data_IF_148735309340
#
_entry.id   IF_148735309340
#
_cell.length_a   1.000
_cell.length_b   1.000
_cell.length_c   1.000
_cell.angle_alpha   90.00
_cell.angle_beta   90.00
_cell.angle_gamma   90.00
#
_symmetry.space_group_name_H-M   'P 1'
#
loop_
_entity.id
_entity.type
_entity.pdbx_description
1 polymer ?
#
# COMPACT_ATOMS: atom_id res chain seq x y z
N UNK A 1 -10.07 24.49 4.69
CA UNK A 1 -8.93 23.84 4.97
C UNK A 1 -9.31 23.07 6.75
N UNK A 2 -9.84 23.61 7.43
CA UNK A 2 -10.90 22.66 8.41
C UNK A 2 -10.74 21.69 8.71
N UNK A 3 -12.06 21.61 7.66
CA UNK A 3 -13.08 20.23 7.49
C UNK A 3 -12.08 19.00 6.88
N UNK A 4 -10.76 19.54 6.29
CA UNK A 4 -9.50 18.28 6.26
C UNK A 4 -8.71 18.01 7.33
N UNK A 5 -8.76 18.62 8.06
CA UNK A 5 -8.18 18.71 9.45
C UNK A 5 -8.65 17.63 10.50
N UNK A 6 -10.11 18.02 10.36
CA UNK A 6 -11.23 17.23 11.21
C UNK A 6 -11.43 16.04 10.60
N UNK A 7 -11.43 15.63 9.15
CA UNK A 7 -11.51 14.69 8.47
C UNK A 7 -10.16 13.57 9.43
N UNK A 8 -8.79 14.22 9.38
CA UNK A 8 -7.59 13.55 9.10
C UNK A 8 -7.84 12.95 10.76
N UNK A 9 -8.45 13.97 12.11
CA UNK A 9 -7.89 13.63 12.91
C UNK A 9 -9.48 12.47 13.34
N UNK A 10 -10.24 12.69 12.42
CA UNK A 10 -12.01 11.59 12.52
C UNK A 10 -11.27 10.30 11.77
N UNK A 11 -9.82 10.43 10.81
CA UNK A 11 -9.49 9.12 10.61
C UNK A 11 -8.33 7.86 11.16
N UNK A 12 -8.12 9.06 12.21
CA UNK A 12 -7.44 8.70 13.24
C UNK A 12 -8.09 7.95 14.61
N UNK A 13 -9.28 8.42 14.61
CA UNK A 13 -9.94 8.33 15.79
C UNK A 13 -10.86 6.40 15.30
N UNK A 14 -11.26 6.42 14.20
CA UNK A 14 -11.77 5.57 13.27
C UNK A 14 -11.14 4.54 13.25
N UNK A 15 -9.82 4.40 13.20
CA UNK A 15 -8.86 3.25 12.83
C UNK A 15 -8.70 3.00 14.11
N UNK A 16 -8.71 3.41 15.03
CA UNK A 16 -8.47 2.94 16.70
C UNK A 16 -9.87 2.20 17.20
N UNK A 17 -10.58 2.12 16.69
CA UNK A 17 -12.09 1.81 17.57
C UNK A 17 -12.40 0.00 17.41
N UNK A 18 -11.36 -0.41 16.35
CA UNK A 18 -11.81 -1.92 16.55
C UNK A 18 -11.18 -2.73 17.20
N UNK A 19 -10.43 -2.43 18.04
CA UNK A 19 -9.32 -3.76 19.08
C UNK A 19 -10.41 -4.30 20.26
N UNK A 20 -11.09 -2.91 20.52
CA UNK A 20 -12.02 -3.62 22.06
C UNK A 20 -13.17 -4.48 21.86
N UNK A 21 -13.55 -5.37 20.55
CA UNK A 21 -15.14 -5.64 20.16
C UNK A 21 -14.45 -6.75 20.24
N UNK A 22 -13.54 -7.73 20.16
CA UNK A 22 -13.08 -9.28 19.62
C UNK A 22 -13.20 -9.74 21.25
N UNK A 23 -13.88 -9.66 21.85
CA UNK A 23 -14.21 -10.32 23.04
C UNK A 23 -15.32 -10.33 23.71
N UNK A 24 -16.54 -10.72 22.33
CA UNK A 24 -17.93 -10.59 23.00
C UNK A 24 -18.33 -11.73 21.83
N UNK A 25 -18.42 -13.35 22.20
CA UNK A 25 -18.76 -14.76 21.61
C UNK A 25 -20.09 -14.60 21.55
N UNK A 26 -20.73 -13.68 20.81
CA UNK A 26 -21.98 -13.63 20.32
C UNK A 26 -21.75 -13.71 18.73
N UNK A 27 -22.23 -14.95 18.19
CA UNK A 27 -22.41 -15.05 16.56
C UNK A 27 -23.90 -14.19 16.23
N UNK A 28 -23.05 -13.10 15.53
CA UNK A 28 -24.17 -12.31 14.54
C UNK A 28 -24.37 -12.94 13.42
N UNK A 29 -25.46 -13.43 13.70
CA UNK A 29 -26.24 -14.03 12.33
C UNK A 29 -26.55 -12.41 11.50
N UNK A 30 -26.11 -12.89 10.13
CA UNK A 30 -27.28 -11.46 9.40
C UNK A 30 -28.54 -11.80 9.40
N UNK A 31 -28.95 -10.38 9.55
CA UNK A 31 -30.64 -10.41 9.97
C UNK A 31 -31.27 -11.04 8.30
N UNK A 32 -32.03 -11.55 7.47
CA UNK A 32 -32.29 -11.64 6.51
C UNK A 32 -33.22 -10.14 5.88
N UNK A 33 -32.65 -9.74 4.65
CA UNK A 33 -33.71 -8.45 4.25
C UNK A 33 -34.74 -8.92 3.82
N UNK A 34 -36.22 -8.06 4.39
CA UNK A 34 -37.21 -8.57 4.24
C UNK A 34 -37.57 -8.61 2.51
N UNK A 35 -38.07 -9.80 2.25
CA UNK A 35 -38.66 -10.20 1.14
C UNK A 35 -39.54 -9.03 0.57
N UNK A 36 -39.18 -8.78 -0.98
CA UNK A 36 -40.09 -7.51 -1.74
C UNK A 36 -41.36 -8.60 -1.36
N UNK A 37 -42.75 -8.47 -1.57
CA UNK A 37 -43.64 -9.90 -2.18
C UNK A 37 -43.84 -9.47 -4.13
N UNK A 38 -44.30 -10.22 -4.32
CA UNK A 38 -44.14 -10.63 -5.95
C UNK A 38 -44.72 -9.89 -6.53
N UNK A 39 -46.40 -8.60 -5.67
CA UNK A 39 -47.09 -7.91 -6.63
C UNK A 39 -46.17 -6.63 -7.59
N UNK A 40 -45.38 -6.22 -5.98
CA UNK A 40 -44.75 -4.90 -7.03
C UNK A 40 -43.60 -5.66 -8.05
N UNK A 41 -42.91 -6.53 -8.61
CA UNK A 41 -42.17 -6.78 -9.49
C UNK A 41 -42.91 -6.50 -10.77
N UNK A 42 -44.31 -7.92 -10.62
CA UNK A 42 -45.01 -7.48 -11.87
C UNK A 42 -46.12 -6.09 -12.44
N UNK A 43 -45.65 -4.90 -11.75
CA UNK A 43 -46.14 -3.51 -12.53
C UNK A 43 -45.13 -2.90 -12.87
N UNK A 44 -43.82 -3.41 -12.42
CA UNK A 44 -42.41 -2.32 -13.74
C UNK A 44 -41.95 -3.11 -14.76
N UNK A 45 -42.44 -4.42 -15.41
CA UNK A 45 -42.58 -5.19 -16.88
C UNK A 45 -43.08 -4.72 -18.03
N UNK A 46 -43.89 -3.41 -17.37
CA UNK A 46 -44.99 -3.43 -18.67
C UNK A 46 -44.69 -2.24 -18.74
N UNK A 47 -43.77 -1.58 -19.75
CA UNK A 47 -43.59 -0.10 -21.09
C UNK A 47 -41.95 -0.04 -20.30
N UNK A 48 -41.46 0.58 -21.69
CA UNK A 48 -40.23 0.82 -22.18
C UNK A 48 -39.27 0.14 -22.52
N UNK A 49 -38.84 -0.58 -23.86
CA UNK A 49 -37.44 -0.46 -24.05
C UNK A 49 -36.41 0.68 -23.35
N UNK A 50 -35.40 -0.40 -22.59
CA UNK A 50 -34.27 0.81 -23.03
C UNK A 50 -33.44 0.62 -23.72
N UNK A 51 -32.77 1.17 -24.36
CA UNK A 51 -31.93 1.59 -25.45
C UNK A 51 -30.51 1.97 -24.97
N UNK A 52 -29.29 1.70 -25.23
CA UNK A 52 -28.30 2.26 -24.29
C UNK A 52 -28.05 3.06 -25.06
N UNK A 53 -27.87 4.41 -24.89
CA UNK A 53 -27.52 5.48 -25.33
C UNK A 53 -25.46 5.58 -25.89
N UNK A 54 -25.27 5.25 -26.92
CA UNK A 54 -24.06 5.30 -27.71
C UNK A 54 -23.14 6.00 -26.95
N UNK A 55 -22.23 5.99 -26.48
CA UNK A 55 -20.72 7.14 -26.37
C UNK A 55 -20.39 7.87 -27.47
N UNK A 56 -20.46 9.37 -27.23
CA UNK A 56 -19.75 10.48 -27.82
C UNK A 56 -18.45 10.05 -28.32
N UNK A 57 -18.21 9.59 -29.76
CA UNK A 57 -16.77 9.25 -30.32
C UNK A 57 -16.17 11.08 -30.04
N UNK A 58 -15.27 10.78 -29.68
CA UNK A 58 -14.32 12.25 -30.04
C UNK A 58 -14.24 12.80 -31.61
N UNK A 59 -14.78 13.44 -31.93
CA UNK A 59 -14.32 14.56 -33.26
C UNK A 59 -15.35 14.95 -33.64
N UNK A 60 -15.47 16.41 -33.37
CA UNK A 60 -16.46 17.37 -33.87
C UNK A 60 -16.03 18.32 -33.00
N UNK A 61 -15.26 19.17 -33.68
CA UNK A 61 -15.04 20.68 -33.45
C UNK A 61 -16.36 21.22 -34.03
N UNK A 62 -17.24 22.07 -33.31
CA UNK A 62 -18.38 22.39 -33.44
C UNK A 62 -18.38 24.76 -33.05
N UNK A 63 -18.00 24.87 -34.31
CA UNK A 63 -18.23 26.20 -34.12
C UNK A 63 -19.57 27.07 -33.57
N UNK A 64 -18.74 28.29 -32.77
CA UNK A 64 -20.17 28.53 -31.78
C UNK A 64 -20.31 30.15 -32.97
N UNK A 65 -21.69 30.20 -33.64
CA UNK A 65 -22.56 31.23 -33.73
C UNK A 65 -23.73 32.01 -33.21
N UNK A 66 -23.04 33.66 -32.78
CA UNK A 66 -23.80 33.75 -31.87
C UNK A 66 -25.52 34.10 -32.51
N UNK A 67 -25.94 34.35 -32.11
CA UNK A 67 -27.91 34.99 -31.95
C UNK A 67 -29.15 34.11 -32.41
N UNK A 68 -29.60 34.48 -31.50
CA UNK A 68 -30.65 35.23 -31.00
C UNK A 68 -32.01 34.63 -29.86
N UNK A 69 -32.50 36.49 -29.60
CA UNK A 69 -33.26 36.26 -28.06
C UNK A 69 -34.29 36.00 -28.78
N UNK A 70 -35.27 34.94 -28.52
CA UNK A 70 -36.34 34.38 -28.18
C UNK A 70 -37.25 34.91 -26.90
N UNK A 71 -38.20 35.45 -26.81
CA UNK A 71 -39.76 35.97 -25.92
C UNK A 71 -39.62 35.17 -25.40
N UNK A 72 -40.24 35.09 -23.94
CA UNK A 72 -41.11 33.73 -22.96
C UNK A 72 -42.21 34.59 -23.16
N UNK A 73 -42.93 33.52 -23.67
CA UNK A 73 -44.40 33.74 -23.71
C UNK A 73 -45.23 32.45 -22.44
N UNK A 74 -45.57 33.31 -21.01
CA UNK A 74 -46.17 32.34 -20.51
C UNK A 74 -47.63 31.76 -21.00
N UNK A 75 -47.55 30.23 -21.00
CA UNK A 75 -48.84 29.66 -20.97
C UNK A 75 -48.81 28.80 -19.96
N UNK A 76 -49.63 29.33 -19.05
CA UNK A 76 -50.21 28.56 -17.89
C UNK A 76 -51.44 27.95 -17.93
N UNK A 77 -51.14 26.55 -18.26
CA UNK A 77 -52.59 24.84 -17.97
C UNK A 77 -52.33 24.57 -17.22
N UNK A 78 -53.59 24.78 -16.30
CA UNK A 78 -53.76 24.23 -15.12
C UNK A 78 -53.75 22.78 -15.17
N UNK A 79 -53.18 21.64 -14.84
CA UNK A 79 -53.29 20.09 -14.46
C UNK A 79 -53.66 19.74 -13.51
N UNK A 80 -54.85 19.49 -12.56
CA UNK A 80 -54.66 19.11 -11.57
C UNK A 80 -54.43 17.83 -11.32
N UNK A 81 -53.71 16.89 -10.37
CA UNK A 81 -53.31 15.56 -10.22
C UNK A 81 -52.24 15.41 -10.26
N UNK A 82 -51.04 15.86 -10.25
CA UNK A 82 -49.70 15.42 -10.53
C UNK A 82 -49.18 16.34 -9.08
N UNK A 83 -48.25 15.20 -8.47
CA UNK A 83 -47.14 15.61 -7.44
C UNK A 83 -46.05 15.79 -7.99
N UNK A 84 -45.79 16.98 -8.76
CA UNK A 84 -44.42 17.40 -9.35
C UNK A 84 -43.64 17.32 -8.05
N UNK A 85 -42.39 16.86 -7.54
CA UNK A 85 -41.43 17.00 -6.64
C UNK A 85 -41.14 18.15 -6.85
N UNK A 86 -40.94 19.65 -6.12
CA UNK A 86 -40.84 21.07 -5.84
C UNK A 86 -38.94 20.54 -6.25
N UNK A 87 -38.43 21.33 -7.23
CA UNK A 87 -36.77 21.36 -6.67
C UNK A 87 -36.32 22.17 -5.78
N UNK A 88 -35.69 21.30 -4.69
CA UNK A 88 -35.17 21.61 -4.06
C UNK A 88 -34.38 23.01 -3.76
N UNK A 89 -35.02 23.84 -3.02
CA UNK A 89 -34.86 25.71 -2.86
C UNK A 89 -33.25 25.24 -2.87
N UNK A 90 -32.48 26.11 -4.11
CA UNK A 90 -30.71 26.33 -3.78
C UNK A 90 -30.78 27.24 -2.69
N UNK A 91 -30.36 26.60 -1.42
CA UNK A 91 -29.56 27.40 -0.67
C UNK A 91 -28.02 27.63 -0.91
N UNK A 92 -28.54 28.99 -1.73
CA UNK A 92 -27.15 29.17 -1.85
C UNK A 92 -26.72 29.91 -0.20
N UNK A 93 -25.96 28.96 0.32
CA UNK A 93 -25.52 29.29 1.42
C UNK A 93 -24.55 30.74 1.42
N UNK A 94 -24.34 31.58 1.28
CA UNK A 94 -23.88 32.81 1.37
C UNK A 94 -23.45 32.89 3.12
N UNK A 95 -22.78 31.58 2.88
CA UNK A 95 -22.07 31.31 4.32
C UNK A 95 -21.06 32.95 5.09
N UNK A 96 -21.49 34.02 5.47
CA UNK A 96 -20.87 34.75 6.39
C UNK A 96 -19.67 33.81 6.93
N UNK A 97 -18.24 34.51 6.49
CA UNK A 97 -17.19 33.67 7.01
C UNK A 97 -17.35 33.50 8.07
N UNK A 98 -18.13 32.05 8.46
CA UNK A 98 -17.88 31.57 10.14
C UNK A 98 -16.81 31.76 10.78
N UNK A 99 -16.36 32.36 12.07
CA UNK A 99 -15.33 32.76 12.37
C UNK A 99 -14.55 31.53 12.80
N UNK A 100 -13.90 31.30 12.55
CA UNK A 100 -12.83 30.17 12.78
C UNK A 100 -13.21 29.10 14.27
N UNK A 101 -14.22 28.04 14.32
CA UNK A 101 -14.72 27.98 15.65
C UNK A 101 -13.05 27.49 16.87
N UNK A 102 -12.73 27.93 17.92
CA UNK A 102 -12.36 28.32 19.14
C UNK A 102 -12.13 26.48 19.05
N UNK A 103 -10.43 26.14 19.28
CA UNK A 103 -10.22 24.92 19.34
C UNK A 103 -10.57 24.39 20.96
N UNK A 104 -11.18 23.20 20.82
CA UNK A 104 -11.35 22.56 22.05
C UNK A 104 -10.20 22.21 22.96
N UNK A 105 -9.11 21.99 22.51
CA UNK A 105 -7.94 21.23 22.67
C UNK A 105 -6.44 22.57 23.08
N UNK A 106 -6.49 23.51 21.98
CA UNK A 106 -5.33 24.48 22.08
C UNK A 106 -5.62 25.71 22.66
N UNK A 107 -4.88 26.22 23.10
CA UNK A 107 -5.01 28.08 23.02
C UNK A 107 -5.38 28.25 21.70
N UNK A 108 -5.86 29.67 22.12
CA UNK A 108 -5.83 30.38 20.20
C UNK A 108 -4.05 30.30 19.99
N UNK A 109 -3.53 30.79 20.58
CA UNK A 109 -1.67 31.25 20.31
C UNK A 109 -1.69 29.61 19.77
N UNK A 110 -1.51 28.62 20.22
CA UNK A 110 -0.85 27.41 20.58
C UNK A 110 -1.94 26.81 18.95
N UNK A 111 -3.07 27.16 18.57
CA UNK A 111 -3.24 27.14 17.10
C UNK A 111 -3.36 27.44 16.12
N UNK A 112 -2.91 28.98 16.32
CA UNK A 112 -2.65 29.44 14.76
C UNK A 112 -1.05 29.23 14.74
N UNK A 113 -0.02 28.83 15.50
CA UNK A 113 1.24 27.87 15.65
C UNK A 113 1.06 26.82 15.12
N UNK A 114 0.35 25.94 15.06
CA UNK A 114 0.06 24.74 14.79
C UNK A 114 -0.73 24.63 13.06
N UNK A 115 -1.39 25.61 12.82
CA UNK A 115 -1.94 25.97 11.61
C UNK A 115 -0.71 26.86 10.47
N UNK A 116 -0.05 27.41 11.24
CA UNK A 116 1.06 28.34 10.67
C UNK A 116 2.30 27.08 10.29
N UNK A 117 2.41 25.87 10.90
CA UNK A 117 3.79 24.64 11.13
C UNK A 117 3.06 23.85 10.13
N UNK A 118 1.62 23.59 10.25
CA UNK A 118 1.01 22.85 9.17
C UNK A 118 0.85 23.13 7.75
N UNK A 119 0.96 24.78 7.29
CA UNK A 119 1.36 25.31 6.44
C UNK A 119 2.73 24.80 5.44
N UNK A 120 3.35 25.18 6.64
CA UNK A 120 5.33 24.76 6.18
C UNK A 120 5.43 23.80 5.95
N UNK A 121 4.65 22.04 6.60
CA UNK A 121 4.91 20.91 6.43
C UNK A 121 4.30 20.75 4.87
N UNK A 122 3.16 20.99 4.54
CA UNK A 122 1.98 21.04 3.49
C UNK A 122 3.75 21.23 2.28
N UNK A 123 4.16 22.73 2.12
CA UNK A 123 4.92 23.12 1.75
C UNK A 123 6.41 22.47 1.41
N UNK A 124 6.55 21.37 2.31
CA UNK A 124 7.83 20.63 2.62
C UNK A 124 8.78 21.70 3.23
N UNK A 125 8.50 22.75 3.33
CA UNK A 125 9.71 23.35 4.70
C UNK A 125 9.59 23.12 5.79
N UNK A 126 10.85 22.10 6.16
CA UNK A 126 10.12 21.34 7.28
C UNK A 126 11.26 21.90 8.50
N UNK A 127 12.43 22.75 8.44
CA UNK A 127 13.15 23.63 9.05
C UNK A 127 11.84 24.67 9.71
N UNK A 128 11.73 25.27 8.93
CA UNK A 128 10.63 26.38 8.69
C UNK A 128 9.39 25.41 10.16
N UNK A 129 8.77 24.67 9.70
CA UNK A 129 7.46 24.04 10.25
C UNK A 129 7.97 23.66 12.19
N UNK A 130 8.85 23.00 11.97
CA UNK A 130 9.83 22.61 13.32
C UNK A 130 9.85 23.92 13.77
N UNK A 131 10.63 24.40 14.10
CA UNK A 131 11.32 25.93 14.69
C UNK A 131 9.66 26.53 14.62
N UNK A 132 8.55 26.52 13.93
CA UNK A 132 7.51 27.59 14.24
C UNK A 132 7.01 26.59 15.52
N UNK A 133 6.92 25.27 15.26
CA UNK A 133 6.05 24.39 16.13
C UNK A 133 6.41 24.53 17.56
N UNK A 134 8.03 24.56 17.65
CA UNK A 134 8.62 24.62 18.81
C UNK A 134 8.14 25.62 19.39
N UNK A 135 8.09 26.59 19.09
CA UNK A 135 7.21 28.21 20.16
C UNK A 135 5.51 27.93 20.62
N UNK A 136 5.19 26.57 20.23
CA UNK A 136 3.53 26.19 21.24
C UNK A 136 4.25 25.60 22.27
N UNK A 137 3.15 26.34 23.61
CA UNK A 137 2.97 25.70 24.96
C UNK A 137 3.07 24.26 24.73
N UNK A 138 2.51 23.98 24.01
CA UNK A 138 1.67 21.94 23.67
C UNK A 138 2.47 21.58 22.83
N UNK A 139 3.44 20.77 23.34
CA UNK A 139 4.40 20.34 22.64
C UNK A 139 4.22 19.18 21.73
N UNK A 140 2.21 18.78 22.00
CA UNK A 140 1.89 17.40 20.37
C UNK A 140 2.43 18.15 19.18
N UNK A 141 1.87 19.67 19.01
CA UNK A 141 2.28 19.98 17.81
C UNK A 141 3.76 19.93 17.44
N UNK A 142 5.06 20.25 18.32
CA UNK A 142 5.67 19.94 17.30
C UNK A 142 6.09 18.24 17.30
N UNK A 143 5.79 17.37 18.20
CA UNK A 143 5.93 16.15 18.09
C UNK A 143 5.06 15.65 16.58
N UNK A 144 4.08 16.35 16.56
CA UNK A 144 3.63 16.15 15.19
C UNK A 144 4.25 16.32 14.32
N UNK A 145 4.50 17.58 14.09
CA UNK A 145 5.47 17.94 12.47
C UNK A 145 6.45 17.28 12.82
N UNK A 146 7.26 16.91 13.87
CA UNK A 146 8.57 16.45 13.98
C UNK A 146 8.45 14.56 13.91
N UNK A 147 6.95 13.87 13.75
CA UNK A 147 6.60 12.40 13.44
C UNK A 147 6.29 12.90 11.82
N UNK A 148 5.68 13.40 11.45
CA UNK A 148 5.37 13.49 10.16
C UNK A 148 6.64 13.76 9.00
N UNK A 149 7.47 14.75 9.58
CA UNK A 149 9.14 14.73 8.90
C UNK A 149 10.10 13.13 8.80
N UNK A 150 9.83 12.96 10.17
CA UNK A 150 10.20 11.52 10.08
C UNK A 150 10.17 10.19 9.01
N UNK A 151 8.76 10.34 8.97
CA UNK A 151 7.92 9.29 8.23
C UNK A 151 7.79 9.66 6.75
N UNK A 152 8.55 10.95 6.31
CA UNK A 152 8.03 11.48 4.50
C UNK A 152 9.72 10.83 4.26
N UNK A 153 9.12 10.21 3.27
CA UNK A 153 10.05 9.68 2.20
C UNK A 153 10.88 10.86 1.66
N UNK A 154 12.87 10.69 1.73
CA UNK A 154 13.68 11.62 1.00
C UNK A 154 14.14 12.52 1.92
N UNK A 155 13.52 12.37 3.20
CA UNK A 155 14.23 13.19 4.60
C UNK A 155 15.49 13.34 4.86
N UNK A 156 15.95 14.23 4.68
CA UNK A 156 17.89 14.12 5.19
C UNK A 156 17.83 14.58 6.88
N UNK A 157 16.92 13.96 7.43
CA UNK A 157 17.29 13.45 9.10
C UNK A 157 18.32 12.07 8.86
N UNK A 158 19.11 12.55 9.82
CA UNK A 158 19.94 11.42 10.45
C UNK A 158 19.72 10.17 11.37
N UNK A 159 20.39 9.16 11.92
CA UNK A 159 19.58 7.95 12.59
C UNK A 159 19.87 8.69 14.11
N UNK A 160 20.21 9.55 14.52
CA UNK A 160 20.10 10.35 16.16
C UNK A 160 18.88 11.30 15.28
N UNK A 161 18.39 11.86 14.61
CA UNK A 161 16.86 12.35 14.92
C UNK A 161 16.25 11.21 15.28
N UNK A 162 15.95 9.91 14.29
CA UNK A 162 14.99 9.23 14.59
C UNK A 162 15.31 8.78 16.11
N UNK A 163 16.07 8.21 16.69
CA UNK A 163 16.54 7.83 17.95
C UNK A 163 16.37 8.68 19.06
N UNK A 164 16.49 10.07 18.94
CA UNK A 164 15.96 11.04 19.88
C UNK A 164 14.15 11.08 19.83
N UNK A 165 13.89 10.92 18.58
CA UNK A 165 12.33 10.20 18.80
C UNK A 165 11.75 9.68 18.95
N UNK A 166 12.29 8.34 18.96
CA UNK A 166 11.90 6.98 19.59
C UNK A 166 11.98 7.01 20.84
N UNK A 167 13.03 7.49 21.54
CA UNK A 167 13.49 7.63 23.00
C UNK A 167 12.56 8.94 23.82
N UNK A 168 12.15 9.70 22.81
CA UNK A 168 11.16 10.70 23.68
C UNK A 168 10.05 10.66 23.55
N UNK A 169 9.23 9.24 22.76
CA UNK A 169 7.88 9.29 22.36
C UNK A 169 7.88 7.58 21.97
N UNK A 170 8.54 6.91 22.66
CA UNK A 170 8.14 5.23 22.53
C UNK A 170 6.61 4.99 22.42
N UNK A 171 5.81 5.17 22.91
CA UNK A 171 4.07 4.50 22.20
C UNK A 171 3.63 5.91 21.43
N UNK A 172 4.22 6.75 20.73
CA UNK A 172 3.83 7.39 19.61
C UNK A 172 3.31 6.35 18.55
N UNK A 173 2.03 6.83 18.09
CA UNK A 173 1.69 5.83 16.19
C UNK A 173 2.45 5.62 15.35
N UNK A 174 2.31 4.80 15.16
CA UNK A 174 3.35 4.00 14.20
C UNK A 174 4.98 3.71 14.53
N UNK A 175 5.28 4.15 15.81
CA UNK A 175 6.53 3.89 16.40
C UNK A 175 6.97 2.74 15.58
N UNK A 176 6.89 1.95 15.26
CA UNK A 176 7.43 0.51 14.58
C UNK A 176 7.58 1.25 13.26
N UNK A 177 7.08 2.07 12.19
CA UNK A 177 7.43 2.07 11.49
C UNK A 177 8.28 3.78 11.48
N UNK A 178 8.84 4.15 12.55
CA UNK A 178 9.74 5.25 13.00
C UNK A 178 10.97 4.32 12.92
N UNK A 179 11.24 2.95 13.99
CA UNK A 179 11.98 2.33 13.77
C UNK A 179 12.60 1.64 12.59
N UNK A 180 11.57 1.32 11.72
CA UNK A 180 11.75 0.67 10.67
C UNK A 180 12.66 1.50 9.49
N UNK A 181 12.39 3.05 9.61
CA UNK A 181 13.34 3.60 8.56
C UNK A 181 14.22 4.17 9.37
N UNK A 182 14.71 4.29 11.07
CA UNK A 182 15.93 4.97 11.62
C UNK A 182 16.85 3.78 11.05
N UNK A 183 16.70 2.17 10.76
CA UNK A 183 17.10 1.01 10.62
C UNK A 183 18.20 1.40 9.44
N UNK A 184 17.47 2.35 8.50
CA UNK A 184 17.90 2.87 7.05
C UNK A 184 18.83 4.10 6.93
N UNK A 185 18.70 4.66 8.41
CA UNK A 185 19.94 5.61 8.53
C UNK A 185 21.15 5.39 8.99
N UNK A 186 20.72 3.89 9.63
CA UNK A 186 22.39 3.28 10.39
C UNK A 186 23.48 3.42 9.31
N UNK A 187 24.82 3.55 9.44
CA UNK A 187 25.53 3.40 8.39
C UNK A 187 26.95 3.23 9.44
N UNK A 188 27.69 2.19 9.14
CA UNK A 188 28.48 1.74 9.39
C UNK A 188 30.04 2.65 9.91
N UNK A 189 30.15 3.81 8.77
CA UNK A 189 31.78 4.63 8.88
C UNK A 189 30.83 5.72 9.68
N UNK A 190 29.64 5.47 10.66
CA UNK A 190 29.18 6.92 11.15
C UNK A 190 29.24 6.11 12.86
N UNK A 191 28.99 5.03 13.15
CA UNK A 191 28.10 4.68 13.88
C UNK A 191 29.43 3.41 14.08
N UNK A 192 29.95 3.35 15.34
CA UNK A 192 30.49 2.00 16.13
C UNK A 192 29.75 0.72 16.23
N UNK A 193 30.40 -0.35 15.70
CA UNK A 193 29.95 -1.43 15.74
C UNK A 193 29.18 -1.44 17.18
N UNK A 194 29.93 -1.46 18.29
CA UNK A 194 29.25 -1.14 19.65
C UNK A 194 28.10 -0.74 19.46
N UNK A 195 27.66 0.92 19.18
CA UNK A 195 26.35 1.40 19.49
C UNK A 195 25.40 1.01 18.55
N UNK A 196 26.40 0.00 17.10
CA UNK A 196 25.04 -0.60 16.18
C UNK A 196 24.44 -1.64 17.05
N UNK A 197 25.36 -2.58 17.86
CA UNK A 197 24.48 -3.94 18.32
C UNK A 197 23.97 -3.35 20.14
N UNK A 198 24.17 -2.27 20.23
CA UNK A 198 23.34 -1.74 21.66
C UNK A 198 21.89 -1.24 21.37
N UNK A 199 22.36 -0.68 20.11
CA UNK A 199 20.91 -0.04 19.61
C UNK A 199 19.87 -1.41 18.71
N UNK A 200 20.51 -2.07 18.04
CA UNK A 200 19.49 -3.51 18.04
C UNK A 200 19.55 -4.93 19.31
N UNK A 201 19.81 -4.55 20.56
CA UNK A 201 19.91 -5.42 21.59
C UNK A 201 18.37 -4.97 22.48
N UNK A 202 17.95 -3.33 21.94
CA UNK A 202 17.21 -2.47 22.33
C UNK A 202 16.04 -2.78 21.27
N UNK A 203 15.86 -2.87 20.56
CA UNK A 203 15.32 -2.90 19.43
C UNK A 203 15.63 -3.72 18.01
N UNK A 204 15.17 -4.92 18.45
CA UNK A 204 15.65 -5.80 17.43
C UNK A 204 15.49 -5.50 16.33
N UNK A 205 15.89 -5.50 15.13
CA UNK A 205 15.85 -5.83 13.45
C UNK A 205 14.57 -5.70 12.76
N UNK A 206 14.27 -4.37 12.14
CA UNK A 206 12.37 -4.91 11.68
C UNK A 206 12.70 -5.07 10.10
N UNK A 207 13.78 -4.63 9.60
CA UNK A 207 14.20 -4.69 8.15
C UNK A 207 15.60 -5.72 8.00
N UNK A 208 15.28 -6.30 6.50
CA UNK A 208 16.55 -7.00 5.93
C UNK A 208 17.85 -6.08 5.78
N UNK A 209 17.27 -4.51 5.83
CA UNK A 209 18.69 -3.63 5.76
C UNK A 209 19.26 -3.83 7.62
N UNK A 210 18.51 -3.59 7.95
CA UNK A 210 18.92 -3.28 9.86
C UNK A 210 19.66 -4.97 10.01
N UNK A 211 19.32 -6.16 9.57
CA UNK A 211 19.71 -6.88 9.77
C UNK A 211 21.19 -7.39 8.89
N UNK A 212 21.73 -6.88 8.04
CA UNK A 212 22.87 -6.61 6.93
C UNK A 212 23.34 -5.75 7.77
N UNK A 213 23.52 -4.61 8.60
CA UNK A 213 23.90 -3.47 9.21
C UNK A 213 24.45 -4.37 10.66
N UNK A 214 23.32 -5.20 11.19
CA UNK A 214 23.91 -5.80 12.38
C UNK A 214 24.74 -7.01 11.98
N UNK A 215 24.46 -7.73 11.62
CA UNK A 215 25.34 -8.81 11.13
C UNK A 215 26.77 -8.18 10.77
N UNK A 216 26.99 -7.29 9.87
CA UNK A 216 28.66 -6.38 10.10
C UNK A 216 28.80 -6.04 11.36
N UNK A 217 28.36 -5.66 12.06
CA UNK A 217 28.67 -5.01 13.40
C UNK A 217 29.18 -6.14 14.39
N UNK A 218 28.17 -7.19 14.61
CA UNK A 218 28.53 -8.88 15.16
C UNK A 218 30.04 -9.18 14.80
N UNK A 219 30.31 -9.25 13.30
CA UNK A 219 31.67 -9.57 12.48
C UNK A 219 32.59 -8.77 12.85
N UNK A 220 32.42 -7.63 12.92
CA UNK A 220 33.54 -6.54 13.26
C UNK A 220 33.86 -6.98 15.05
N UNK A 221 33.12 -7.50 15.90
CA UNK A 221 33.00 -7.72 17.48
C UNK A 221 33.56 -9.32 17.58
N UNK A 222 34.07 -10.15 16.44
CA UNK A 222 34.10 -11.22 16.81
C UNK A 222 32.75 -12.79 16.52
N UNK A 223 31.54 -12.43 16.50
CA UNK A 223 30.51 -13.27 16.34
C UNK A 223 30.20 -13.23 15.39
N UNK A 224 31.38 -14.33 14.54
CA UNK A 224 31.33 -14.39 13.42
C UNK A 224 30.12 -15.50 12.78
N UNK A 225 29.71 -16.18 13.37
CA UNK A 225 28.20 -17.34 13.10
C UNK A 225 27.42 -16.67 13.05
N UNK A 226 26.87 -15.72 14.23
CA UNK A 226 25.63 -14.89 14.38
C UNK A 226 25.60 -13.29 13.10
N UNK A 227 26.60 -13.28 12.73
CA UNK A 227 26.94 -12.27 11.71
C UNK A 227 26.90 -12.84 10.79
N UNK A 228 26.82 -13.81 9.74
CA UNK A 228 26.78 -14.80 8.86
C UNK A 228 25.42 -14.88 8.74
N UNK A 229 25.13 -15.25 9.20
CA UNK A 229 23.24 -15.78 9.78
C UNK A 229 22.42 -14.56 9.48
N UNK A 230 23.20 -13.48 10.18
CA UNK A 230 21.99 -12.02 10.02
C UNK A 230 22.48 -11.64 8.62
N UNK A 231 23.38 -11.57 8.23
CA UNK A 231 23.77 -10.87 6.56
C UNK A 231 22.99 -11.80 5.67
N UNK A 232 22.85 -13.14 5.60
CA UNK A 232 22.45 -14.48 4.56
C UNK A 232 20.64 -13.95 4.80
N UNK A 233 20.39 -13.87 6.01
CA UNK A 233 18.46 -13.06 5.79
C UNK A 233 18.61 -12.24 6.20
N UNK A 234 19.18 -11.15 5.96
CA UNK A 234 19.04 -9.81 5.70
C UNK A 234 19.21 -9.10 3.92
N UNK A 235 20.32 -10.34 3.34
CA UNK A 235 20.69 -10.08 2.21
C UNK A 235 18.92 -10.70 1.86
N UNK A 236 18.44 -11.60 1.52
CA UNK A 236 17.41 -12.30 1.14
C UNK A 236 15.84 -10.74 1.18
N UNK A 237 15.86 -10.43 2.25
CA UNK A 237 14.61 -9.39 2.52
C UNK A 237 14.74 -8.26 2.17
N UNK A 238 16.13 -7.50 2.31
CA UNK A 238 16.84 -6.28 2.59
C UNK A 238 15.75 -5.21 1.12
N UNK A 239 15.15 -3.94 1.24
CA UNK A 239 14.75 -3.31 0.56
C UNK A 239 16.55 -2.34 -0.13
N UNK A 240 16.79 -2.62 -0.97
CA UNK A 240 18.24 -2.09 -0.89
C UNK A 240 18.00 -1.39 -2.64
N UNK A 241 18.80 -0.13 -2.33
CA UNK A 241 18.98 1.25 -3.40
C UNK A 241 19.95 0.03 -4.42
N UNK A 242 20.25 0.65 -5.49
CA UNK A 242 21.02 -0.15 -6.85
C UNK A 242 22.50 0.07 -6.12
N UNK A 243 22.93 1.24 -5.36
CA UNK A 243 24.42 1.42 -4.80
C UNK A 243 24.46 0.84 -3.87
N UNK A 244 23.58 0.44 -2.65
CA UNK A 244 23.17 -0.55 -1.22
C UNK A 244 23.62 -1.53 -2.09
N UNK A 245 22.69 -1.98 -3.00
CA UNK A 245 23.15 -4.02 -3.71
C UNK A 245 24.48 -3.94 -3.97
N UNK A 246 24.89 -2.88 -4.84
CA UNK A 246 26.01 -2.92 -5.30
C UNK A 246 27.22 -3.08 -4.16
N UNK A 247 27.33 -2.30 -3.12
CA UNK A 247 27.80 -2.11 -1.78
C UNK A 247 27.68 -3.50 -1.33
N UNK A 248 26.90 -4.07 -0.72
CA UNK A 248 26.17 -5.35 -0.06
C UNK A 248 27.39 -6.76 -0.62
N UNK A 249 26.41 -6.25 -2.26
CA UNK A 249 27.14 -7.71 -2.53
C UNK A 249 28.81 -7.88 -2.51
N UNK A 250 29.33 -6.83 -2.87
CA UNK A 250 30.88 -6.64 -3.38
C UNK A 250 31.28 -6.90 -1.31
N UNK A 251 30.68 -6.19 -0.17
CA UNK A 251 31.21 -6.44 0.61
C UNK A 251 31.32 -7.91 1.10
N UNK A 252 29.77 -8.25 0.73
CA UNK A 252 29.50 -9.60 1.12
C UNK A 252 29.82 -10.88 0.08
N UNK A 253 31.37 -10.61 -0.42
CA UNK A 253 30.74 -11.63 -1.59
C UNK A 253 31.75 -13.05 -0.69
N UNK A 254 32.17 -13.21 0.11
CA UNK A 254 33.23 -14.10 0.50
C UNK A 254 31.80 -14.86 1.46
N UNK A 255 30.87 -14.07 1.80
CA UNK A 255 29.57 -14.88 2.83
C UNK A 255 28.49 -15.28 2.04
N UNK A 256 27.87 -14.44 1.02
CA UNK A 256 27.09 -14.96 -0.03
C UNK A 256 27.39 -16.14 -1.05
N UNK A 257 26.36 -16.87 -0.65
CA UNK A 257 26.69 -18.09 -2.34
C UNK A 257 26.07 -17.65 -3.31
N UNK A 258 25.59 -18.90 -4.20
CA UNK A 258 24.43 -19.34 -5.02
C UNK A 258 23.29 -18.99 -4.87
N UNK A 259 22.96 -20.03 -3.79
CA UNK A 259 21.86 -20.06 -2.91
C UNK A 259 20.91 -18.90 -2.59
N UNK A 260 21.96 -17.99 -2.03
CA UNK A 260 21.50 -16.89 -1.47
C UNK A 260 20.98 -15.91 -2.19
N UNK A 261 21.54 -15.82 -3.81
CA UNK A 261 20.98 -15.26 -4.67
C UNK A 261 19.72 -15.67 -5.00
N UNK A 262 19.84 -16.87 -5.21
CA UNK A 262 18.62 -17.16 -5.76
C UNK A 262 17.32 -17.44 -4.89
N UNK A 263 17.45 -17.93 -3.37
CA UNK A 263 16.36 -17.27 -2.14
C UNK A 263 16.05 -15.61 -2.16
N UNK A 264 17.10 -14.31 -2.48
CA UNK A 264 16.89 -13.15 -2.90
C UNK A 264 15.94 -12.86 -3.84
N UNK A 265 16.41 -13.63 -5.28
CA UNK A 265 15.67 -13.31 -6.42
C UNK A 265 13.47 -13.87 -6.45
N UNK A 266 14.00 -14.95 -5.15
CA UNK A 266 12.50 -15.76 -4.94
C UNK A 266 11.39 -14.65 -4.00
N UNK A 267 12.15 -14.32 -3.29
CA UNK A 267 11.77 -13.25 -2.60
C UNK A 267 11.12 -12.14 -3.04
N UNK A 268 12.21 -11.25 -3.81
CA UNK A 268 11.88 -10.16 -5.17
C UNK A 268 10.53 -10.48 -6.04
N UNK A 269 10.41 -11.59 -6.37
CA UNK A 269 9.41 -12.21 -7.19
C UNK A 269 8.02 -12.29 -6.66
N UNK A 270 7.73 -13.21 -5.22
CA UNK A 270 6.42 -12.90 -4.77
C UNK A 270 6.40 -11.62 -3.76
N UNK A 271 7.27 -10.08 -4.00
CA UNK A 271 7.08 -9.58 -3.34
C UNK A 271 6.76 -8.37 -4.34
N UNK A 272 7.06 -8.89 -5.95
CA UNK A 272 6.59 -8.49 -7.01
C UNK A 272 7.44 -7.15 -7.42
N UNK A 273 8.46 -7.11 -6.91
CA UNK A 273 9.63 -5.82 -7.21
C UNK A 273 10.49 -6.24 -8.64
N UNK A 274 9.78 -6.26 -9.44
CA UNK A 274 10.13 -6.51 -10.84
C UNK A 274 11.62 -5.45 -11.13
N UNK A 275 11.43 -4.59 -10.71
CA UNK A 275 13.25 -3.62 -11.34
C UNK A 275 14.62 -4.22 -10.38
N UNK A 276 14.17 -4.84 -9.16
CA UNK A 276 14.68 -5.26 -8.07
C UNK A 276 15.44 -6.53 -8.53
N UNK A 277 14.39 -7.83 -9.12
CA UNK A 277 14.66 -8.73 -9.52
C UNK A 277 15.24 -8.37 -11.31
N UNK A 278 14.75 -7.93 -11.66
CA UNK A 278 15.79 -7.41 -13.08
C UNK A 278 17.27 -7.06 -12.68
N UNK A 279 17.67 -6.59 -11.18
CA UNK A 279 18.87 -6.10 -11.66
C UNK A 279 19.87 -7.64 -10.94
N UNK A 280 18.65 -8.51 -9.95
CA UNK A 280 19.37 -9.61 -10.06
C UNK A 280 19.89 -10.67 -10.83
N UNK A 281 18.90 -10.59 -11.80
CA UNK A 281 18.97 -11.83 -13.01
C UNK A 281 20.41 -12.40 -13.58
N UNK A 282 21.60 -11.57 -13.71
CA UNK A 282 22.70 -11.33 -14.35
C UNK A 282 23.92 -11.78 -12.96
N UNK A 283 23.26 -12.83 -11.69
CA UNK A 283 24.11 -12.80 -10.63
C UNK A 283 23.70 -13.97 -10.21
N UNK A 284 22.57 -14.87 -11.17
CA UNK A 284 22.08 -16.21 -10.64
C UNK A 284 22.58 -17.30 -11.91
N UNK A 285 23.01 -18.51 -11.46
CA UNK A 285 23.06 -19.52 -12.19
C UNK A 285 21.87 -19.30 -13.63
N UNK A 286 22.75 -19.91 -14.52
CA UNK A 286 21.42 -19.96 -16.02
C UNK A 286 20.57 -20.54 -16.06
N UNK A 287 20.12 -21.49 -15.23
CA UNK A 287 18.75 -22.24 -15.20
C UNK A 287 17.83 -21.28 -14.00
N UNK A 288 18.24 -21.04 -13.59
CA UNK A 288 17.48 -19.75 -12.39
C UNK A 288 17.93 -18.52 -12.86
N UNK A 289 18.64 -18.08 -13.77
CA UNK A 289 18.17 -16.87 -14.84
C UNK A 289 17.43 -17.04 -15.58
N UNK A 290 16.74 -17.98 -15.97
CA UNK A 290 15.58 -18.18 -16.89
C UNK A 290 14.57 -18.21 -16.29
N UNK A 291 14.56 -18.84 -15.09
CA UNK A 291 12.67 -19.45 -14.07
C UNK A 291 12.53 -17.85 -14.30
N UNK A 292 13.59 -16.94 -13.15
CA UNK A 292 13.20 -15.41 -12.94
C UNK A 292 13.44 -14.41 -13.64
N UNK A 293 13.35 -14.91 -15.13
CA UNK A 293 12.93 -14.11 -16.15
C UNK A 293 11.66 -14.42 -16.52
N UNK A 294 11.15 -15.65 -16.78
CA UNK A 294 9.89 -15.79 -16.90
C UNK A 294 8.97 -15.05 -15.79
N UNK A 295 9.51 -15.26 -14.34
CA UNK A 295 8.44 -14.91 -13.31
C UNK A 295 8.54 -13.30 -13.14
N UNK A 296 9.62 -12.84 -13.90
CA UNK A 296 9.81 -11.33 -13.92
C UNK A 296 8.44 -10.93 -15.04
N UNK A 297 8.86 -11.17 -16.23
CA UNK A 297 7.61 -10.68 -17.56
C UNK A 297 6.41 -11.30 -17.15
N UNK A 298 5.72 -12.45 -16.12
CA UNK A 298 5.00 -13.02 -15.53
C UNK A 298 4.26 -11.06 -14.47
N UNK A 299 5.15 -10.67 -13.79
CA UNK A 299 4.72 -9.51 -13.34
C UNK A 299 4.37 -8.28 -14.04
N UNK A 300 4.35 -8.17 -15.12
CA UNK A 300 4.27 -7.32 -15.69
C UNK A 300 3.32 -7.68 -17.29
N UNK A 301 2.30 -6.46 -18.19
CA UNK A 301 1.78 -6.88 -19.13
C UNK A 301 2.70 -7.22 -19.96
N UNK A 302 3.87 -7.46 -20.54
CA UNK A 302 5.03 -7.52 -21.63
C UNK A 302 4.54 -8.74 -22.34
N UNK A 303 5.26 -8.83 -23.50
CA UNK A 303 4.56 -9.85 -24.38
C UNK A 303 6.07 -11.07 -24.65
N UNK A 304 5.99 -11.98 -25.12
CA UNK A 304 7.12 -12.99 -24.76
C UNK A 304 7.39 -14.30 -23.50
N UNK A 305 6.02 -13.89 -22.69
CA UNK A 305 5.52 -14.78 -21.41
C UNK A 305 5.86 -16.11 -21.84
N UNK A 306 5.46 -16.61 -23.06
CA UNK A 306 5.29 -18.22 -23.24
C UNK A 306 6.50 -18.74 -23.42
N UNK A 307 6.96 -17.94 -24.48
CA UNK A 307 8.64 -17.74 -25.01
C UNK A 307 9.35 -18.49 -23.81
N UNK A 308 9.38 -17.29 -22.63
CA UNK A 308 10.28 -17.07 -21.40
C UNK A 308 9.67 -18.80 -20.74
N UNK A 309 8.62 -19.14 -20.64
CA UNK A 309 8.11 -20.15 -19.72
C UNK A 309 8.81 -21.49 -20.30
N UNK A 310 8.89 -21.46 -21.83
CA UNK A 310 9.53 -22.72 -22.74
C UNK A 310 10.78 -23.14 -22.17
N UNK A 311 11.51 -21.93 -22.44
CA UNK A 311 12.71 -21.71 -21.68
C UNK A 311 13.07 -22.27 -20.77
N UNK A 312 12.40 -22.09 -19.62
CA UNK A 312 12.75 -22.85 -18.48
C UNK A 312 13.02 -24.24 -18.57
N UNK A 313 14.30 -24.87 -17.58
CA UNK A 313 14.29 -26.03 -17.86
C UNK A 313 13.56 -26.89 -17.16
N UNK A 314 13.55 -28.13 -17.79
CA UNK A 314 12.62 -29.05 -16.94
C UNK A 314 12.21 -29.19 -15.51
N UNK A 315 13.44 -29.22 -14.95
CA UNK A 315 13.43 -29.56 -13.50
C UNK A 315 12.76 -28.18 -12.91
N UNK A 316 12.76 -27.78 -13.55
CA UNK A 316 12.65 -26.14 -12.81
C UNK A 316 10.92 -25.34 -13.60
N UNK A 317 10.03 -26.70 -14.22
CA UNK A 317 9.13 -26.34 -14.88
C UNK A 317 7.26 -26.31 -13.93
N UNK A 318 8.34 -27.01 -13.14
CA UNK A 318 7.15 -27.17 -11.76
C UNK A 318 7.30 -26.39 -10.23
N UNK A 319 8.17 -25.41 -10.86
CA UNK A 319 8.98 -24.33 -9.84
C UNK A 319 7.10 -23.42 -8.44
N UNK A 320 7.61 -23.68 -7.59
CA UNK A 320 6.11 -23.43 -6.81
C UNK A 320 6.18 -21.58 -7.16
N UNK A 321 6.83 -20.84 -7.59
CA UNK A 321 6.70 -19.59 -7.58
C UNK A 321 6.19 -19.30 -8.84
N UNK A 322 7.07 -19.72 -9.95
CA UNK A 322 6.60 -19.90 -11.60
C UNK A 322 4.84 -20.05 -11.69
N UNK A 323 4.14 -21.26 -10.81
CA UNK A 323 3.14 -21.18 -10.76
C UNK A 323 2.39 -20.64 -10.12
N UNK A 324 2.71 -20.08 -9.36
CA UNK A 324 2.14 -18.86 -7.97
C UNK A 324 1.94 -17.59 -9.84
N UNK A 325 2.97 -17.13 -10.01
CA UNK A 325 3.21 -15.76 -10.80
C UNK A 325 2.25 -16.13 -12.51
N UNK A 326 2.44 -17.23 -12.89
CA UNK A 326 1.73 -17.91 -13.69
C UNK A 326 -0.21 -17.85 -13.49
N UNK A 327 -0.62 -18.14 -12.35
CA UNK A 327 -1.88 -18.29 -11.87
C UNK A 327 -2.13 -16.65 -11.78
N UNK A 328 -1.05 -15.89 -11.17
CA UNK A 328 -1.92 -14.27 -10.98
C UNK A 328 -1.79 -13.87 -12.45
N UNK A 329 -0.94 -14.05 -13.34
CA UNK A 329 -0.74 -13.42 -14.23
C UNK A 329 -2.53 -13.77 -15.45
N UNK A 330 -2.69 -14.62 -15.02
CA UNK A 330 -3.86 -15.69 -15.39
C UNK A 330 -4.95 -14.90 -15.15
N UNK A 331 -5.11 -14.90 -13.97
CA UNK A 331 -6.40 -14.01 -13.29
C UNK A 331 -6.51 -12.27 -13.52
N UNK A 332 -5.57 -11.98 -13.09
CA UNK A 332 -5.44 -10.67 -13.79
C UNK A 332 -5.66 -10.26 -14.98
N UNK A 333 -6.12 -11.25 -16.13
CA UNK A 333 -5.96 -10.79 -17.43
C UNK A 333 -7.86 -12.18 -17.52
N UNK A 334 -8.36 -12.28 -16.61
CA UNK A 334 -9.72 -12.37 -16.50
C UNK A 334 -9.90 -14.06 -17.01
N UNK A 335 -8.59 -14.61 -16.98
CA UNK A 335 -8.60 -16.02 -17.52
C UNK A 335 -8.73 -16.95 -16.32
N UNK A 336 -9.74 -16.96 -15.85
CA UNK A 336 -10.50 -17.57 -14.40
C UNK A 336 -10.12 -19.31 -14.41
N UNK A 337 -10.65 -19.84 -15.53
CA UNK A 337 -10.70 -21.60 -15.91
C UNK A 337 -8.73 -21.58 -16.14
N UNK A 338 -8.30 -21.10 -16.49
CA UNK A 338 -7.05 -20.80 -16.53
C UNK A 338 -6.26 -21.05 -15.37
N UNK A 339 -6.56 -20.19 -14.35
CA UNK A 339 -6.27 -20.08 -13.06
C UNK A 339 -6.49 -21.12 -12.17
N UNK A 340 -7.75 -21.78 -12.32
CA UNK A 340 -8.21 -22.70 -11.59
C UNK A 340 -7.31 -24.05 -11.77
N UNK A 341 -7.39 -24.47 -13.72
CA UNK A 341 -6.52 -25.22 -13.80
C UNK A 341 -4.95 -25.24 -12.71
N UNK A 342 -4.08 -24.74 -12.64
CA UNK A 342 -3.28 -24.26 -12.45
C UNK A 342 -3.34 -24.89 -10.40
N UNK A 343 -4.42 -24.41 -9.87
CA UNK A 343 -4.81 -24.96 -8.29
C UNK A 343 -4.94 -25.98 -8.70
N UNK A 344 -5.73 -26.52 -9.43
CA UNK A 344 -6.01 -28.32 -9.12
C UNK A 344 -5.13 -28.92 -9.28
N UNK A 345 -3.71 -28.78 -10.54
CA UNK A 345 -2.45 -29.10 -10.38
C UNK A 345 -1.14 -29.37 -9.50
N UNK A 346 -1.72 -28.22 -8.57
CA UNK A 346 -0.46 -27.37 -7.50
C UNK A 346 -0.40 -28.60 -6.46
N UNK A 347 0.54 -28.77 -5.90
CA UNK A 347 0.42 -29.64 -4.60
C UNK A 347 0.70 -28.94 -3.25
N UNK A 348 -0.77 -29.03 -2.50
CA UNK A 348 -1.09 -28.46 -1.54
C UNK A 348 -0.36 -28.42 -0.34
N UNK A 349 0.65 -28.92 -0.42
CA UNK A 349 1.43 -28.63 0.56
C UNK A 349 2.10 -27.62 1.09
N UNK A 350 2.73 -27.53 2.34
CA UNK A 350 3.47 -26.32 3.15
C UNK A 350 4.99 -26.43 2.44
N UNK A 351 5.28 -27.36 1.92
CA UNK A 351 6.99 -27.56 1.44
C UNK A 351 6.83 -27.07 0.18
N UNK A 352 6.00 -27.45 -0.84
CA UNK A 352 5.33 -26.79 -2.27
C UNK A 352 5.20 -25.50 -2.03
N UNK A 353 4.23 -24.87 -1.74
CA UNK A 353 3.62 -23.69 -1.63
C UNK A 353 4.83 -22.57 -0.89
N UNK A 354 5.62 -22.60 -0.35
CA UNK A 354 7.07 -21.91 0.20
C UNK A 354 6.24 -20.72 0.88
N UNK A 355 5.25 -20.45 0.27
CA UNK A 355 4.42 -19.21 0.61
C UNK A 355 2.73 -18.84 0.82
N UNK A 356 2.23 -20.02 1.42
CA UNK A 356 0.95 -20.14 1.60
C UNK A 356 0.01 -18.65 1.47
N UNK A 357 0.37 -17.79 2.44
CA UNK A 357 -0.30 -16.65 2.96
C UNK A 357 -0.61 -16.17 1.20
N UNK A 358 0.33 -16.23 0.24
CA UNK A 358 -0.01 -15.40 -1.07
C UNK A 358 -0.57 -16.10 -1.93
N UNK A 359 -0.46 -17.61 -1.36
CA UNK A 359 -1.76 -18.56 -2.28
C UNK A 359 -3.29 -18.55 -1.74
N UNK A 360 -2.96 -18.09 -1.04
CA UNK A 360 -4.42 -18.27 0.47
C UNK A 360 -5.39 -16.89 -0.61
N UNK A 361 -4.59 -15.82 -0.69
CA UNK A 361 -5.31 -15.05 -1.38
C UNK A 361 -6.05 -14.85 -2.63
N UNK A 362 -5.16 -15.67 -3.90
CA UNK A 362 -5.32 -15.85 -4.55
C UNK A 362 -6.55 -16.71 -5.20
N UNK A 363 -6.30 -17.19 -4.16
CA UNK A 363 -7.72 -18.99 -4.01
C UNK A 363 -9.07 -17.88 -3.58
N UNK A 364 -8.91 -17.14 -2.47
CA UNK A 364 -9.80 -16.11 -2.04
C UNK A 364 -10.30 -15.74 -2.99
N UNK A 365 -9.34 -14.62 -3.82
CA UNK A 365 -10.07 -14.06 -4.94
C UNK A 365 -11.07 -14.67 -5.91
N UNK A 366 -10.42 -15.81 -6.31
CA UNK A 366 -10.99 -17.03 -7.44
C UNK A 366 -12.25 -17.68 -6.66
N UNK A 367 -12.26 -17.91 -5.93
CA UNK A 367 -13.55 -18.41 -5.18
C UNK A 367 -14.55 -17.59 -5.08
N UNK A 368 -13.86 -16.01 -4.83
CA UNK A 368 -15.33 -15.25 -5.01
C UNK A 368 -16.19 -14.90 -6.23
N UNK A 369 -14.90 -15.08 -7.18
CA UNK A 369 -15.46 -14.84 -8.16
C UNK A 369 -16.21 -15.71 -9.33
N UNK A 370 -16.16 -17.17 -8.52
CA UNK A 370 -16.76 -18.23 -8.27
C UNK A 370 -18.39 -18.32 -8.73
N UNK A 371 -18.16 -17.85 -6.65
CA UNK A 371 -19.67 -17.94 -6.02
C UNK A 371 -20.55 -16.98 -7.14
N UNK A 372 -19.45 -15.42 -7.34
CA UNK A 372 -20.64 -14.31 -8.06
C UNK A 372 -20.94 -14.88 -9.49
N UNK A 373 -19.92 -16.10 -10.16
CA UNK A 373 -20.47 -16.48 -11.64
C UNK A 373 -21.67 -17.68 -11.08
N UNK A 374 -22.03 -17.88 -10.12
CA UNK A 374 -22.89 -19.12 -9.62
C UNK A 374 -21.93 -20.69 -9.98
N UNK A 375 -20.90 -20.69 -9.85
CA UNK A 375 -20.05 -21.54 -9.69
C UNK A 375 -19.91 -22.60 -9.14
N UNK A 376 -20.83 -22.84 -8.08
CA UNK A 376 -20.79 -23.59 -7.00
C UNK A 376 -20.22 -24.48 -6.28
N UNK A 377 -19.56 -25.76 -7.64
CA UNK A 377 -19.47 -27.03 -7.96
C UNK A 377 -18.14 -27.10 -8.14
N UNK A 378 -17.03 -25.78 -8.41
CA UNK A 378 -16.02 -26.31 -8.88
C UNK A 378 -15.07 -25.77 -7.62
#
# INVERSE_FOLDING_TARGET
>A
MLKKIIKIIALITVFLLPIQFALSNELILPKKKPALSDEIIKEKIIKGEIVPLKKPSQDDEVQITKKDEVKKQKVTKKIEGEIIPKNKPLVVNTAKSKKAKKSKYYSKKDFEIGKTSIKYMEQRKWSLAEKTAKKAKDKSIYKFIRWKHLITTGNQLSFYDYKAFIQQSPNYPRIGRVKYLAEHKISTKNLSPKSIIEWFNQHPPLSGFGKLVLGEALISKGDVVKGENLIKSGWITADLSRNDMKFFRKKFKKILNSSDYIKRADYLSYENKYWDLKRMLRYLPKDYELLYTARQLLMSRSYGVDAAISKVPNKLKNDAGLNYDRLKWRRKRGRVDGSLEILLKVKNTKEYLVRPDKWWIERAIIGRSLIYKKKYET
#
